data_IF_837072037887
#
_entry.id   IF_837072037887
#
_cell.length_a   1.000
_cell.length_b   1.000
_cell.length_c   1.000
_cell.angle_alpha   90.00
_cell.angle_beta   90.00
_cell.angle_gamma   90.00
#
_symmetry.space_group_name_H-M   'P 1'
#
loop_
_entity.id
_entity.type
_entity.pdbx_description
1 polymer ?
#
# COMPACT_ATOMS: atom_id res chain seq x y z
N UNK A 1 -65.43 46.14 -8.96
CA UNK A 1 -65.39 47.11 -8.42
C UNK A 1 -64.64 47.35 -6.66
N UNK A 2 -63.70 47.59 -6.94
CA UNK A 2 -63.01 47.86 -4.54
C UNK A 2 -62.31 46.68 -4.44
N UNK A 3 -60.74 46.24 -4.81
CA UNK A 3 -60.24 47.33 -4.06
C UNK A 3 -60.09 47.41 -2.45
N UNK A 4 -58.91 45.91 -2.20
CA UNK A 4 -58.26 45.28 -1.39
C UNK A 4 -56.51 45.75 -1.11
N UNK A 5 -56.38 46.75 -0.12
CA UNK A 5 -55.45 47.24 0.10
C UNK A 5 -53.66 46.03 0.87
N UNK A 6 -53.09 46.63 0.57
CA UNK A 6 -51.32 45.98 0.89
C UNK A 6 -51.25 46.65 2.05
N UNK A 7 -52.14 46.02 3.03
CA UNK A 7 -51.76 46.65 4.64
C UNK A 7 -51.96 45.27 6.03
N UNK A 8 -51.55 44.05 5.80
CA UNK A 8 -51.92 43.81 7.01
C UNK A 8 -50.82 41.96 6.62
N UNK A 9 -49.54 42.18 6.47
CA UNK A 9 -48.41 41.52 6.23
C UNK A 9 -47.45 41.87 7.15
N UNK A 10 -47.21 42.00 8.27
CA UNK A 10 -46.19 42.20 9.45
C UNK A 10 -46.93 41.83 10.83
N UNK A 11 -46.22 40.93 11.34
CA UNK A 11 -46.41 40.48 12.75
C UNK A 11 -46.11 39.37 12.95
N UNK A 12 -45.65 38.38 13.02
CA UNK A 12 -45.32 37.47 13.57
C UNK A 12 -43.83 37.31 13.74
N UNK A 13 -43.29 37.71 15.12
CA UNK A 13 -41.84 37.61 15.78
C UNK A 13 -41.61 36.32 15.79
N UNK A 14 -40.33 35.66 14.86
CA UNK A 14 -40.15 34.65 14.83
C UNK A 14 -38.84 34.61 16.09
N UNK A 15 -38.55 34.18 17.19
CA UNK A 15 -37.88 33.51 17.42
C UNK A 15 -36.03 33.01 17.06
N UNK A 16 -35.30 33.46 16.63
CA UNK A 16 -34.12 33.31 16.12
C UNK A 16 -33.77 32.29 17.21
N UNK A 17 -33.76 31.02 17.43
CA UNK A 17 -32.38 30.37 17.59
C UNK A 17 -31.19 30.46 16.93
N UNK A 18 -30.39 30.88 18.02
CA UNK A 18 -28.92 30.49 17.21
C UNK A 18 -28.49 29.26 17.67
N UNK A 19 -28.70 28.21 16.95
CA UNK A 19 -28.14 27.02 16.79
C UNK A 19 -26.57 26.98 16.57
N UNK A 20 -25.21 27.03 17.25
CA UNK A 20 -24.25 26.92 17.57
C UNK A 20 -23.82 26.05 16.45
N UNK A 21 -24.07 25.82 15.04
CA UNK A 21 -23.15 24.89 14.43
C UNK A 21 -21.69 24.96 15.12
N UNK A 22 -21.70 23.50 15.90
CA UNK A 22 -20.65 23.17 15.98
C UNK A 22 -19.51 22.66 14.74
N UNK A 23 -19.18 23.50 13.97
CA UNK A 23 -18.90 23.09 12.70
C UNK A 23 -17.36 22.15 12.91
N UNK A 24 -17.77 20.85 13.11
CA UNK A 24 -16.72 19.54 13.18
C UNK A 24 -16.06 20.37 11.34
N UNK A 25 -14.79 20.21 11.57
CA UNK A 25 -13.88 20.60 10.59
C UNK A 25 -14.08 19.35 10.04
N UNK A 26 -14.70 18.47 8.83
CA UNK A 26 -14.50 17.57 8.55
C UNK A 26 -12.80 17.60 7.92
N UNK A 27 -12.14 17.00 8.52
CA UNK A 27 -10.71 16.72 7.75
C UNK A 27 -11.35 16.29 6.26
N UNK A 28 -11.55 16.12 5.69
CA UNK A 28 -11.65 15.69 3.56
C UNK A 28 -9.90 15.15 3.84
N UNK A 29 -10.10 14.02 3.69
CA UNK A 29 -9.50 12.94 3.09
C UNK A 29 -9.33 12.96 1.54
N UNK A 30 -8.14 13.78 0.89
CA UNK A 30 -8.52 14.19 -0.31
C UNK A 30 -8.57 13.26 -1.28
N UNK A 31 -7.77 12.35 -0.96
CA UNK A 31 -7.72 11.00 -1.45
C UNK A 31 -8.70 9.97 -1.59
N UNK A 32 -9.49 10.31 -0.69
CA UNK A 32 -10.80 9.34 -0.40
C UNK A 32 -10.27 7.99 -0.48
N UNK A 33 -9.49 7.58 0.05
CA UNK A 33 -8.53 6.02 0.84
C UNK A 33 -8.25 6.07 1.69
N UNK A 34 -8.37 5.07 2.11
CA UNK A 34 -7.79 4.99 4.02
C UNK A 34 -6.05 4.47 3.63
N UNK A 35 -5.49 5.29 4.94
CA UNK A 35 -4.48 5.74 4.99
C UNK A 35 -3.92 3.38 5.49
N UNK A 36 -3.13 2.96 4.56
CA UNK A 36 -2.83 1.80 4.52
C UNK A 36 -0.72 2.15 5.49
N UNK A 37 -0.71 0.89 6.16
CA UNK A 37 0.13 0.85 6.42
C UNK A 37 0.99 -0.69 6.03
N UNK A 38 2.29 -1.02 5.55
CA UNK A 38 3.18 -2.14 5.68
C UNK A 38 3.25 -2.86 6.95
N UNK A 39 3.12 -3.68 7.13
CA UNK A 39 3.67 -4.16 8.76
C UNK A 39 4.72 -4.28 8.93
N UNK A 40 5.63 -4.71 7.87
CA UNK A 40 7.27 -4.71 7.92
C UNK A 40 7.94 -3.53 8.55
N UNK A 41 7.02 -2.75 8.70
CA UNK A 41 7.36 -1.29 8.81
C UNK A 41 7.32 -1.42 10.68
N UNK A 42 6.63 -2.37 10.81
CA UNK A 42 6.48 -2.31 12.78
C UNK A 42 7.19 -4.06 12.85
N UNK A 43 7.90 -4.90 12.47
CA UNK A 43 8.31 -5.66 12.09
C UNK A 43 9.17 -6.58 13.71
N UNK A 44 9.43 -5.10 14.13
CA UNK A 44 10.25 -5.17 16.06
C UNK A 44 9.91 -5.33 16.80
N UNK A 45 8.18 -4.77 16.51
CA UNK A 45 7.37 -4.65 17.53
C UNK A 45 6.10 -5.51 17.46
N UNK A 46 5.90 -6.07 16.73
CA UNK A 46 4.65 -6.58 16.39
C UNK A 46 5.01 -8.19 17.08
N UNK A 47 6.26 -8.79 17.25
CA UNK A 47 7.09 -9.87 18.36
C UNK A 47 6.39 -10.08 19.68
N UNK A 48 7.15 -8.51 20.29
CA UNK A 48 6.80 -8.08 21.68
C UNK A 48 5.35 -7.63 22.06
N UNK A 49 4.24 -7.16 21.58
CA UNK A 49 3.01 -6.65 21.49
C UNK A 49 2.52 -6.88 20.25
N UNK A 50 2.10 -7.82 19.80
CA UNK A 50 1.17 -8.01 18.85
C UNK A 50 -0.18 -7.05 19.27
N UNK A 51 -0.70 -7.39 19.43
CA UNK A 51 -2.75 -6.34 19.74
C UNK A 51 -2.26 -4.93 20.60
N UNK A 52 -1.16 -4.57 21.41
CA UNK A 52 -0.90 -3.34 21.80
C UNK A 52 -0.26 -2.50 20.53
N UNK A 53 0.65 -3.03 19.70
CA UNK A 53 1.07 -2.46 18.49
C UNK A 53 -0.06 -2.23 17.52
N UNK A 54 -1.18 -2.98 17.12
CA UNK A 54 -2.11 -2.83 16.24
C UNK A 54 -2.50 -1.49 17.03
N UNK A 55 -3.52 -1.77 18.38
CA UNK A 55 -4.13 -0.58 18.69
C UNK A 55 -3.25 0.41 18.61
N UNK A 56 -2.32 0.71 18.42
CA UNK A 56 -1.12 2.30 18.64
C UNK A 56 -1.22 2.74 17.16
N UNK A 57 -1.79 1.52 16.10
CA UNK A 57 -1.79 1.93 14.50
C UNK A 57 -2.75 2.38 14.25
N UNK A 58 -4.02 1.63 14.59
CA UNK A 58 -5.23 2.44 14.81
C UNK A 58 -5.39 3.96 15.40
N UNK A 59 -5.48 4.10 16.79
CA UNK A 59 -5.09 5.32 16.91
C UNK A 59 -4.10 6.75 16.43
N UNK A 60 -2.51 6.08 15.79
CA UNK A 60 -2.37 6.95 14.59
C UNK A 60 -2.86 7.75 13.33
N UNK A 61 -4.30 6.61 13.04
CA UNK A 61 -5.01 6.41 11.94
C UNK A 61 -5.11 5.76 11.19
N UNK A 62 -3.64 4.62 11.04
CA UNK A 62 -4.10 3.41 10.26
C UNK A 62 -5.59 3.05 9.61
N UNK A 63 -6.01 2.69 8.83
CA UNK A 63 -7.39 2.08 8.65
C UNK A 63 -7.38 0.54 8.03
N UNK A 64 -6.15 0.54 7.27
CA UNK A 64 -5.85 -1.13 6.18
C UNK A 64 -4.29 -1.21 6.56
N UNK A 65 -3.84 -2.70 6.83
CA UNK A 65 -2.94 -3.26 6.71
C UNK A 65 -2.61 -4.01 5.64
N UNK A 66 -1.59 -4.28 5.86
CA UNK A 66 -0.73 -5.14 4.28
C UNK A 66 0.50 -5.99 5.58
N UNK A 67 0.23 -7.53 5.32
CA UNK A 67 0.51 -8.28 6.44
C UNK A 67 2.17 -8.27 5.72
N UNK A 68 3.19 -8.55 7.02
CA UNK A 68 4.40 -8.87 6.46
C UNK A 68 4.76 -10.44 7.19
N UNK A 69 4.00 -11.36 6.72
CA UNK A 69 4.10 -12.63 7.71
C UNK A 69 2.48 -12.93 8.83
N UNK A 70 2.72 -14.09 9.21
CA UNK A 70 1.37 -13.84 10.24
C UNK A 70 1.93 -14.11 11.79
N UNK A 71 2.76 -13.89 11.94
CA UNK A 71 3.39 -13.56 13.84
C UNK A 71 3.01 -15.12 14.49
N UNK A 72 3.06 -16.49 13.93
CA UNK A 72 2.66 -17.52 14.55
C UNK A 72 0.89 -17.65 14.68
N UNK A 73 0.18 -16.87 14.32
CA UNK A 73 -1.31 -16.44 14.30
C UNK A 73 -1.76 -17.71 13.48
N UNK A 74 -2.71 -18.15 13.83
CA UNK A 74 -3.90 -18.91 12.92
C UNK A 74 -4.68 -17.67 12.35
N UNK A 75 -5.41 -17.76 11.60
CA UNK A 75 -6.21 -16.97 10.29
C UNK A 75 -7.48 -16.62 11.68
N UNK A 76 -7.92 -17.13 12.10
CA UNK A 76 -8.79 -16.74 13.26
C UNK A 76 -8.23 -16.16 14.30
N UNK A 77 -7.53 -16.08 15.00
CA UNK A 77 -6.48 -15.41 15.59
C UNK A 77 -6.38 -14.09 15.17
N UNK A 78 -5.32 -13.99 14.00
CA UNK A 78 -5.36 -12.64 13.02
C UNK A 78 -6.43 -11.68 12.99
N UNK A 79 -7.46 -12.43 12.21
CA UNK A 79 -8.67 -11.77 12.01
C UNK A 79 -9.37 -11.26 13.12
N UNK A 80 -9.31 -11.72 14.79
CA UNK A 80 -9.66 -11.14 15.73
C UNK A 80 -8.85 -9.92 15.91
N UNK A 81 -7.69 -10.25 16.17
CA UNK A 81 -7.34 -9.37 16.35
C UNK A 81 -7.32 -7.78 15.71
N UNK A 82 -7.14 -8.16 14.20
CA UNK A 82 -7.30 -6.94 13.13
C UNK A 82 -8.97 -6.01 13.44
N UNK A 83 -9.89 -7.20 13.86
CA UNK A 83 -11.18 -6.57 14.52
C UNK A 83 -11.07 -5.68 15.57
N UNK A 84 -10.60 -6.62 16.48
CA UNK A 84 -10.62 -5.61 17.95
C UNK A 84 -9.58 -4.20 17.86
N UNK A 85 -8.81 -4.42 16.47
CA UNK A 85 -7.71 -3.19 16.20
C UNK A 85 -8.90 -2.10 15.61
N UNK A 86 -9.42 -2.16 15.04
CA UNK A 86 -10.26 -1.91 14.22
C UNK A 86 -9.73 -1.64 13.03
N UNK A 87 -8.75 -2.66 12.70
CA UNK A 87 -7.82 -2.56 11.16
C UNK A 87 -8.72 -3.43 10.31
N UNK A 88 -8.27 -2.81 8.99
CA UNK A 88 -8.65 -3.82 7.66
C UNK A 88 -6.84 -4.43 7.24
N UNK A 89 -6.84 -6.03 7.27
CA UNK A 89 -5.88 -6.50 6.17
C UNK A 89 -6.54 -6.74 4.83
N UNK A 90 -5.86 -6.00 3.76
CA UNK A 90 -6.32 -6.31 2.72
C UNK A 90 -5.61 -7.08 2.02
N UNK A 91 -4.12 -6.91 2.46
CA UNK A 91 -2.95 -7.47 1.27
C UNK A 91 -2.32 -8.11 1.74
N UNK A 92 -0.99 -9.26 1.19
CA UNK A 92 -0.20 -9.91 2.55
C UNK A 92 1.21 -9.88 1.38
N UNK A 93 2.38 -10.17 2.00
CA UNK A 93 3.68 -10.37 1.68
C UNK A 93 4.25 -11.65 1.65
N UNK A 94 4.53 -12.08 0.60
CA UNK A 94 5.21 -13.41 0.69
C UNK A 94 5.95 -13.63 -0.56
N UNK A 95 7.67 -13.96 0.50
CA UNK A 95 8.74 -14.54 -0.84
C UNK A 95 8.38 -15.63 -1.92
N UNK A 96 8.69 -15.58 -2.84
CA UNK A 96 8.16 -16.68 -3.87
C UNK A 96 8.63 -17.85 -3.49
N UNK A 97 9.30 -18.25 -2.71
CA UNK A 97 10.19 -19.25 -2.50
C UNK A 97 8.78 -20.20 -1.60
N UNK A 98 8.05 -19.10 -0.81
CA UNK A 98 7.25 -19.39 0.30
C UNK A 98 6.02 -20.09 -0.68
N UNK A 99 5.74 -19.14 -1.62
CA UNK A 99 4.14 -19.20 -2.15
C UNK A 99 4.68 -20.28 -3.31
N UNK A 100 5.43 -20.70 -3.27
CA UNK A 100 5.64 -22.02 -4.09
C UNK A 100 6.00 -23.30 -3.49
N UNK A 101 5.89 -23.14 -2.21
CA UNK A 101 5.99 -24.21 -1.26
C UNK A 101 5.03 -24.30 -0.79
N UNK A 102 4.31 -23.39 -0.23
CA UNK A 102 2.76 -23.01 0.67
C UNK A 102 1.47 -22.97 0.13
N UNK A 103 1.27 -22.87 -1.09
CA UNK A 103 0.59 -22.10 -2.11
C UNK A 103 -0.35 -22.08 -1.46
N UNK A 104 -1.49 -23.46 -1.29
CA UNK A 104 -3.03 -23.65 -0.73
C UNK A 104 -2.73 -23.08 0.50
N UNK A 105 -1.97 -23.53 1.35
CA UNK A 105 -2.17 -23.39 2.78
C UNK A 105 -2.22 -21.23 2.58
N UNK A 106 -1.66 -20.90 2.35
CA UNK A 106 -1.24 -19.44 2.17
C UNK A 106 -2.99 -18.94 1.45
N UNK A 107 -3.19 -19.60 0.34
CA UNK A 107 -4.47 -19.29 -0.21
C UNK A 107 -5.76 -19.31 1.04
N UNK A 108 -5.98 -20.26 1.55
CA UNK A 108 -6.80 -21.03 2.42
C UNK A 108 -6.46 -19.80 3.49
N UNK A 109 -5.43 -19.58 4.22
CA UNK A 109 -5.16 -18.51 5.29
C UNK A 109 -6.01 -17.17 4.85
N UNK A 110 -5.59 -16.61 3.59
CA UNK A 110 -5.87 -15.46 2.84
C UNK A 110 -7.52 -15.14 2.77
N UNK A 111 -7.90 -16.55 2.10
CA UNK A 111 -9.99 -16.12 2.21
C UNK A 111 -9.65 -16.14 3.43
N UNK A 112 -9.73 -16.58 4.49
CA UNK A 112 -10.10 -17.04 5.71
C UNK A 112 -10.20 -15.55 6.96
N UNK A 113 -9.36 -14.64 6.28
CA UNK A 113 -9.25 -13.06 6.66
C UNK A 113 -9.58 -12.51 5.96
N UNK A 114 -10.27 -12.74 5.03
CA UNK A 114 -11.00 -11.75 3.79
C UNK A 114 -9.90 -10.74 2.81
N UNK A 115 -8.95 -11.17 2.33
CA UNK A 115 -7.72 -10.63 1.35
C UNK A 115 -8.46 -10.52 0.24
N UNK A 116 -7.98 -9.51 -0.28
CA UNK A 116 -7.98 -9.42 -1.85
C UNK A 116 -6.81 -9.69 -2.37
N UNK A 117 -5.31 -8.82 -1.78
CA UNK A 117 -4.71 -9.12 -2.87
C UNK A 117 -3.47 -10.24 -1.80
N UNK A 118 -2.63 -10.55 -2.70
CA UNK A 118 -1.56 -11.68 -2.37
C UNK A 118 -0.10 -11.18 -3.61
N UNK A 119 0.66 -10.43 -2.48
CA UNK A 119 1.77 -10.07 -3.26
C UNK A 119 3.24 -10.87 -2.94
N UNK A 120 3.86 -11.39 -4.24
CA UNK A 120 5.22 -11.60 -4.43
C UNK A 120 5.82 -10.58 -3.88
N UNK A 121 6.37 -10.34 -2.59
CA UNK A 121 7.51 -9.19 -2.38
C UNK A 121 9.07 -9.60 -2.41
N UNK A 122 9.62 -10.87 -3.05
CA UNK A 122 10.71 -10.95 -3.28
C UNK A 122 11.28 -12.02 -4.35
N UNK A 123 11.47 -12.25 -5.39
CA UNK A 123 11.58 -13.28 -6.84
C UNK A 123 13.15 -14.38 -5.95
N UNK A 124 13.45 -15.28 -6.48
CA UNK A 124 13.94 -16.33 -6.58
C UNK A 124 14.69 -16.42 -7.77
N UNK A 125 16.19 -16.92 -7.73
CA UNK A 125 16.38 -17.78 -8.98
C UNK A 125 15.72 -19.17 -9.44
N UNK A 126 15.83 -19.52 -10.42
CA UNK A 126 15.33 -20.78 -11.36
C UNK A 126 15.99 -21.72 -10.49
N UNK A 127 17.38 -21.73 -10.71
CA UNK A 127 18.16 -22.51 -9.78
C UNK A 127 18.24 -22.31 -8.10
N UNK A 128 17.32 -22.88 -7.24
CA UNK A 128 17.82 -22.55 -6.16
C UNK A 128 19.13 -22.25 -5.38
N UNK A 129 20.43 -23.07 -6.35
CA UNK A 129 21.48 -23.24 -5.79
C UNK A 129 22.57 -21.83 -6.09
N UNK A 130 21.98 -21.26 -7.31
CA UNK A 130 22.60 -20.14 -7.60
C UNK A 130 22.86 -18.97 -7.14
N UNK A 131 23.66 -18.33 -6.89
CA UNK A 131 24.32 -17.58 -6.33
C UNK A 131 24.67 -16.27 -7.30
N UNK A 132 25.01 -14.90 -6.54
CA UNK A 132 24.77 -13.54 -7.55
C UNK A 132 23.61 -13.09 -8.03
N UNK A 133 23.62 -11.88 -8.78
CA UNK A 133 22.21 -11.42 -9.86
C UNK A 133 21.74 -12.68 -10.07
N UNK A 134 20.63 -11.68 -10.22
CA UNK A 134 19.58 -13.05 -11.07
C UNK A 134 19.58 -12.52 -12.85
N UNK A 135 19.60 -13.54 -13.72
CA UNK A 135 19.92 -13.16 -14.93
C UNK A 135 18.45 -13.04 -15.50
N UNK A 136 18.33 -12.73 -16.82
CA UNK A 136 16.45 -12.68 -17.63
C UNK A 136 16.66 -13.56 -17.54
N UNK A 137 16.83 -14.57 -18.02
CA UNK A 137 16.08 -16.27 -17.96
C UNK A 137 15.56 -16.56 -16.60
N UNK A 138 15.79 -15.81 -15.11
CA UNK A 138 15.55 -16.10 -13.72
C UNK A 138 13.97 -15.46 -13.74
N UNK A 139 14.28 -13.82 -14.32
CA UNK A 139 13.22 -12.91 -14.62
C UNK A 139 12.09 -13.55 -15.50
N UNK A 140 11.80 -14.53 -16.41
CA UNK A 140 11.16 -14.65 -17.40
C UNK A 140 10.44 -15.89 -17.04
N UNK A 141 11.49 -16.87 -15.95
CA UNK A 141 10.54 -18.12 -15.25
C UNK A 141 10.13 -17.39 -14.35
N UNK A 142 10.07 -16.43 -13.80
CA UNK A 142 9.75 -15.75 -12.73
C UNK A 142 8.41 -15.29 -13.19
N UNK A 143 8.31 -14.52 -14.13
CA UNK A 143 7.09 -13.87 -14.85
C UNK A 143 5.98 -15.37 -14.95
N UNK A 144 6.50 -16.49 -15.51
CA UNK A 144 5.65 -17.39 -15.63
C UNK A 144 5.17 -18.11 -14.40
N UNK A 145 6.16 -18.14 -13.78
CA UNK A 145 5.31 -18.58 -12.20
C UNK A 145 4.21 -17.63 -11.36
N UNK A 146 4.43 -16.49 -11.74
CA UNK A 146 3.57 -15.49 -11.13
C UNK A 146 2.60 -15.76 -12.22
N UNK A 147 2.41 -15.87 -13.77
CA UNK A 147 1.41 -15.91 -13.91
C UNK A 147 0.61 -17.02 -13.60
N UNK A 148 1.04 -18.53 -13.36
CA UNK A 148 0.57 -19.45 -12.59
C UNK A 148 -0.01 -19.04 -11.67
N UNK A 149 0.44 -18.77 -10.56
CA UNK A 149 0.24 -18.47 -9.26
C UNK A 149 -0.92 -17.31 -9.23
N UNK A 150 -0.61 -16.43 -10.08
CA UNK A 150 -2.28 -15.17 -10.47
C UNK A 150 -2.92 -15.90 -10.86
N UNK A 151 -3.19 -17.34 -11.58
CA UNK A 151 -4.18 -18.11 -12.16
C UNK A 151 -5.22 -18.71 -11.05
N UNK A 152 -4.01 -18.92 -10.07
CA UNK A 152 -4.30 -19.82 -8.85
C UNK A 152 -5.37 -19.07 -7.73
N UNK A 153 -4.49 -17.81 -7.26
CA UNK A 153 -4.96 -16.85 -6.79
C UNK A 153 -6.57 -16.10 -7.01
N UNK A 154 -6.26 -15.91 -8.33
CA UNK A 154 -7.69 -14.94 -9.00
C UNK A 154 -8.91 -16.33 -9.25
N UNK A 155 -8.19 -17.56 -9.17
CA UNK A 155 -9.77 -18.67 -8.73
C UNK A 155 -10.21 -18.83 -7.35
N UNK A 156 -9.31 -18.56 -6.48
CA UNK A 156 -9.54 -18.04 -4.94
C UNK A 156 -10.57 -16.71 -4.84
N UNK A 157 -10.54 -16.24 -6.05
CA UNK A 157 -11.49 -14.77 -5.94
C UNK A 157 -10.44 -13.58 -5.25
N UNK A 158 -9.14 -13.62 -4.99
CA UNK A 158 -8.37 -12.28 -5.06
C UNK A 158 -7.34 -11.97 -6.29
N UNK A 159 -6.45 -11.48 -6.15
CA UNK A 159 -5.52 -10.55 -7.29
C UNK A 159 -4.58 -11.13 -6.65
N UNK A 160 -3.61 -11.49 -7.65
CA UNK A 160 -2.11 -11.43 -7.42
C UNK A 160 -1.54 -10.69 -7.85
N UNK A 161 0.07 -10.02 -6.95
CA UNK A 161 0.91 -9.09 -7.35
C UNK A 161 1.99 -9.17 -7.14
N UNK A 162 2.81 -8.39 -7.83
CA UNK A 162 4.04 -8.30 -7.66
C UNK A 162 5.01 -6.61 -6.77
N UNK A 163 6.24 -6.70 -6.12
CA UNK A 163 6.03 -5.69 -5.06
C UNK A 163 7.97 -5.55 -5.67
N UNK A 164 8.21 -4.05 -6.08
CA UNK A 164 9.71 -3.86 -6.69
C UNK A 164 10.32 -3.66 -5.57
N UNK A 165 11.92 -4.33 -5.21
CA UNK A 165 13.02 -3.22 -5.10
C UNK A 165 13.93 -2.53 -6.39
N UNK A 166 15.22 -2.68 -5.73
CA UNK A 166 15.95 -1.84 -6.33
C UNK A 166 16.62 -2.74 -7.68
N UNK A 167 16.92 -4.56 -7.24
CA UNK A 167 17.19 -5.30 -8.39
C UNK A 167 16.96 -5.06 -9.30
N UNK A 168 15.50 -5.02 -9.81
CA UNK A 168 14.74 -5.03 -10.56
C UNK A 168 14.98 -3.95 -11.69
N UNK A 169 15.49 -2.98 -11.51
CA UNK A 169 15.38 -2.31 -12.59
C UNK A 169 16.98 -2.09 -13.12
N UNK A 170 18.24 -3.35 -12.49
CA UNK A 170 18.90 -3.67 -13.20
C UNK A 170 18.72 -4.05 -14.82
N UNK A 171 19.45 -3.99 -15.01
CA UNK A 171 19.45 -4.94 -16.73
C UNK A 171 20.46 -6.01 -17.43
N UNK A 172 20.02 -6.70 -18.28
CA UNK A 172 21.13 -7.82 -19.20
C UNK A 172 20.69 -7.14 -20.50
N UNK A 173 22.20 -6.99 -21.58
CA UNK A 173 21.54 -6.94 -22.99
C UNK A 173 20.88 -6.22 -23.33
N UNK A 174 20.80 -4.87 -22.35
CA UNK A 174 20.06 -3.66 -22.60
C UNK A 174 18.54 -3.64 -22.05
N UNK A 175 17.68 -4.93 -21.39
CA UNK A 175 17.06 -5.13 -21.11
C UNK A 175 16.97 -5.14 -19.27
N UNK A 176 15.66 -4.21 -19.08
CA UNK A 176 15.67 -3.93 -18.08
C UNK A 176 14.52 -5.18 -17.40
N UNK A 177 14.73 -5.47 -16.32
CA UNK A 177 13.63 -6.39 -15.41
C UNK A 177 12.67 -6.45 -15.60
N UNK A 178 12.76 -5.26 -14.59
CA UNK A 178 11.09 -4.80 -14.20
C UNK A 178 10.35 -4.76 -15.66
N UNK A 179 10.58 -4.08 -16.69
CA UNK A 179 10.16 -4.03 -17.76
C UNK A 179 9.85 -5.23 -18.32
N UNK A 180 10.48 -6.28 -18.16
CA UNK A 180 10.49 -7.74 -18.55
C UNK A 180 9.14 -8.61 -17.93
N UNK A 181 9.39 -7.71 -16.99
CA UNK A 181 7.86 -7.97 -15.93
C UNK A 181 6.34 -7.79 -16.33
N UNK A 182 6.73 -6.45 -16.62
CA UNK A 182 5.40 -6.11 -16.99
C UNK A 182 4.95 -6.59 -17.92
N UNK A 183 5.63 -7.12 -19.18
CA UNK A 183 5.53 -6.98 -20.87
C UNK A 183 5.09 -8.87 -20.18
N UNK A 184 5.71 -9.72 -19.92
CA UNK A 184 5.90 -11.06 -19.53
C UNK A 184 4.35 -11.75 -18.75
N UNK A 185 3.77 -10.81 -18.10
CA UNK A 185 3.24 -11.31 -17.24
C UNK A 185 1.86 -10.88 -17.74
N UNK A 186 0.23 -11.64 -17.70
CA UNK A 186 -0.91 -11.39 -17.79
C UNK A 186 -1.23 -10.27 -17.17
N UNK A 187 -2.07 -8.98 -17.66
CA UNK A 187 -2.43 -8.02 -16.71
C UNK A 187 -3.71 -8.23 -16.25
N UNK A 188 -4.42 -9.67 -16.68
CA UNK A 188 -5.40 -10.04 -15.95
C UNK A 188 -5.23 -10.92 -14.47
N UNK A 189 -4.16 -11.48 -14.85
CA UNK A 189 -3.98 -12.47 -13.54
C UNK A 189 -3.00 -11.74 -12.26
N UNK A 190 -1.97 -10.74 -12.57
CA UNK A 190 -0.52 -10.04 -12.29
C UNK A 190 -0.73 -8.31 -12.69
N UNK A 191 -1.22 -8.06 -11.08
CA UNK A 191 -0.86 -6.93 -10.95
C UNK A 191 0.51 -6.31 -10.15
N UNK A 192 0.52 -4.95 -9.96
CA UNK A 192 2.16 -4.64 -9.79
C UNK A 192 1.51 -3.79 -8.40
N UNK A 193 2.12 -4.25 -7.35
CA UNK A 193 2.49 -3.05 -6.21
C UNK A 193 3.89 -2.20 -6.39
N UNK A 194 3.70 -0.83 -6.92
CA UNK A 194 5.23 -0.45 -7.06
C UNK A 194 5.31 0.57 -5.74
N UNK A 195 6.61 0.01 -5.33
CA UNK A 195 7.40 1.19 -4.55
C UNK A 195 7.99 2.04 -4.91
N UNK A 196 7.15 3.35 -4.98
CA UNK A 196 7.98 4.20 -5.42
C UNK A 196 9.06 5.10 -5.41
N UNK A 197 9.67 4.85 -4.00
CA UNK A 197 10.76 5.06 -3.09
C UNK A 197 11.95 4.04 -4.01
N UNK A 198 11.90 2.75 -3.48
CA UNK A 198 12.43 2.37 -4.22
C UNK A 198 12.64 2.31 -6.26
N UNK A 199 11.97 2.45 -6.54
CA UNK A 199 11.73 3.14 -8.29
C UNK A 199 12.82 4.22 -8.20
N UNK A 200 12.79 5.27 -7.11
CA UNK A 200 13.50 6.51 -7.17
C UNK A 200 14.62 6.33 -6.78
N UNK A 201 15.07 5.51 -5.67
CA UNK A 201 16.22 4.92 -5.51
C UNK A 201 17.28 4.33 -6.64
N UNK A 202 16.65 3.52 -7.37
CA UNK A 202 17.46 2.69 -8.47
C UNK A 202 17.21 3.74 -9.34
N UNK A 203 17.02 5.26 -9.67
CA UNK A 203 17.56 6.35 -10.69
C UNK A 203 16.26 6.35 -11.70
N UNK A 204 15.15 5.64 -11.20
CA UNK A 204 14.09 5.71 -12.20
C UNK A 204 12.93 6.62 -11.99
N UNK A 205 11.97 6.84 -12.85
CA UNK A 205 10.76 7.75 -12.65
C UNK A 205 9.49 6.76 -12.31
N UNK A 206 8.77 6.98 -11.15
CA UNK A 206 7.49 6.15 -10.96
C UNK A 206 6.32 7.13 -11.81
N UNK A 207 6.54 8.00 -12.46
CA UNK A 207 5.28 9.16 -13.28
C UNK A 207 5.47 8.01 -14.77
N UNK A 208 6.84 7.61 -15.00
CA UNK A 208 7.04 7.13 -16.60
C UNK A 208 6.18 5.83 -16.47
N UNK A 209 6.20 4.83 -15.44
CA UNK A 209 5.96 3.46 -15.55
C UNK A 209 3.95 4.13 -15.28
N UNK A 210 3.87 4.65 -14.44
CA UNK A 210 2.43 5.09 -14.49
C UNK A 210 1.69 5.75 -15.74
N UNK A 211 2.59 6.32 -16.57
CA UNK A 211 1.82 6.96 -17.57
C UNK A 211 2.18 5.82 -19.05
N UNK A 212 2.83 5.17 -18.80
CA UNK A 212 3.18 3.76 -19.63
C UNK A 212 1.93 2.45 -19.56
N UNK A 213 1.65 2.40 -18.25
CA UNK A 213 1.00 0.85 -18.15
C UNK A 213 0.33 1.39 -16.77
N UNK A 214 -0.67 2.80 -16.36
CA UNK A 214 -1.46 2.87 -15.53
C UNK A 214 -2.23 1.33 -14.68
N UNK A 215 -2.61 0.88 -15.74
CA UNK A 215 -3.87 0.14 -14.92
C UNK A 215 -3.06 -1.55 -14.38
N UNK A 216 -1.52 -1.45 -14.69
CA UNK A 216 -0.72 -2.46 -14.00
C UNK A 216 -0.64 -2.16 -12.44
N UNK A 217 -0.79 -1.16 -12.10
CA UNK A 217 -0.59 -0.35 -10.44
C UNK A 217 -1.69 0.05 -9.77
N UNK A 218 -2.12 -1.05 -9.35
CA UNK A 218 -3.75 -1.21 -8.22
C UNK A 218 -3.35 -1.00 -6.71
N UNK A 219 -1.95 -0.83 -6.35
CA UNK A 219 -1.41 -0.66 -5.28
C UNK A 219 0.01 0.14 -5.18
N UNK A 220 -0.09 1.10 -4.46
CA UNK A 220 1.49 1.62 -4.13
C UNK A 220 1.97 1.46 -2.70
N UNK A 221 3.07 1.41 -3.06
CA UNK A 221 4.33 1.44 -1.55
C UNK A 221 4.57 2.99 -1.69
N UNK A 222 4.09 3.93 -0.31
CA UNK A 222 4.29 5.44 -0.40
C UNK A 222 5.70 5.55 0.63
N UNK A 223 6.73 5.48 -0.19
CA UNK A 223 7.83 5.56 0.61
C UNK A 223 8.65 6.80 0.54
N UNK A 224 9.13 7.31 1.61
CA UNK A 224 10.04 8.60 1.45
C UNK A 224 11.21 8.16 1.77
N UNK A 225 12.11 8.24 0.93
CA UNK A 225 13.68 7.87 0.46
C UNK A 225 14.15 9.19 0.72
N UNK A 226 15.61 9.14 1.39
CA UNK A 226 16.39 10.01 1.83
C UNK A 226 17.55 9.54 1.62
N UNK A 227 18.74 10.25 0.81
CA UNK A 227 20.48 9.69 0.38
C UNK A 227 21.29 9.88 1.08
N UNK A 228 21.73 9.45 2.29
CA UNK A 228 22.67 9.93 3.21
C UNK A 228 23.95 9.99 2.47
N UNK A 229 25.17 10.62 2.94
CA UNK A 229 26.67 10.94 2.70
C UNK A 229 27.37 9.69 2.13
N UNK A 230 26.65 8.71 2.89
CA UNK A 230 27.52 7.17 2.58
C UNK A 230 27.12 6.87 1.14
N UNK A 231 26.15 7.27 0.72
CA UNK A 231 25.79 7.17 -0.63
C UNK A 231 24.25 6.29 -0.54
N UNK A 232 23.64 5.36 0.69
CA UNK A 232 22.90 4.57 0.78
C UNK A 232 21.60 5.63 0.78
N UNK A 233 20.73 4.86 0.68
CA UNK A 233 18.99 5.15 0.12
C UNK A 233 18.48 4.93 1.66
N UNK A 234 17.93 5.08 2.60
CA UNK A 234 17.02 4.77 3.83
C UNK A 234 15.87 5.81 4.15
N UNK A 235 14.74 4.79 4.04
CA UNK A 235 13.32 5.37 4.47
C UNK A 235 13.17 6.58 5.23
N UNK A 236 12.34 7.69 4.98
CA UNK A 236 12.55 8.45 6.16
C UNK A 236 11.12 8.69 6.74
N UNK A 237 10.56 9.23 7.77
CA UNK A 237 9.33 10.37 7.53
C UNK A 237 8.43 11.05 6.42
N UNK A 238 7.57 10.71 6.08
CA UNK A 238 6.65 11.01 4.88
C UNK A 238 6.90 13.10 4.63
N UNK A 239 7.42 13.19 3.23
CA UNK A 239 7.76 14.32 3.10
C UNK A 239 8.93 15.29 3.65
N UNK A 240 9.79 14.28 3.78
CA UNK A 240 10.96 14.71 4.38
C UNK A 240 12.46 14.51 3.71
N UNK A 241 11.75 13.54 2.39
CA UNK A 241 12.55 12.81 1.09
C UNK A 241 11.88 13.03 0.38
N UNK A 242 12.12 11.88 -1.17
CA UNK A 242 11.68 11.93 -1.84
C UNK A 242 10.83 10.24 -2.38
N UNK A 243 9.92 10.53 -3.14
CA UNK A 243 9.50 10.94 -4.01
C UNK A 243 8.51 12.20 -3.91
N UNK A 244 7.86 13.29 -4.66
CA UNK A 244 6.68 13.95 -4.14
C UNK A 244 5.60 13.08 -4.81
N UNK A 245 4.59 12.84 -3.78
CA UNK A 245 3.48 12.07 -4.31
C UNK A 245 2.19 12.66 -5.21
N UNK A 246 2.66 14.11 -5.27
CA UNK A 246 1.28 14.87 -5.62
C UNK A 246 1.00 14.43 -7.26
N UNK A 247 2.24 14.44 -8.28
CA UNK A 247 2.30 13.92 -9.63
C UNK A 247 1.97 12.05 -9.72
N UNK A 248 2.16 11.37 -8.85
CA UNK A 248 2.12 10.19 -8.57
C UNK A 248 1.09 9.92 -8.46
N UNK A 249 0.19 9.95 -7.23
CA UNK A 249 -1.33 10.09 -7.22
C UNK A 249 -2.57 10.30 -8.27
N UNK A 250 -1.82 12.13 -8.44
CA UNK A 250 -2.92 12.27 -9.77
C UNK A 250 -2.84 11.35 -10.92
N UNK A 251 -1.88 10.57 -11.18
CA UNK A 251 -1.26 9.55 -12.69
C UNK A 251 -1.98 8.21 -12.01
N UNK A 252 -1.97 7.95 -10.68
CA UNK A 252 -2.27 6.30 -10.29
C UNK A 252 -3.56 5.90 -10.57
N UNK A 253 -4.36 6.39 -11.60
CA UNK A 253 -5.73 6.37 -11.93
C UNK A 253 -6.25 4.76 -11.75
N UNK A 254 -5.71 3.53 -11.53
CA UNK A 254 -6.08 2.11 -11.03
C UNK A 254 -5.48 1.85 -9.84
N UNK A 255 -5.50 3.00 -9.08
CA UNK A 255 -5.07 2.92 -7.26
C UNK A 255 -6.26 2.34 -6.68
N UNK A 256 -6.21 1.35 -6.11
CA UNK A 256 -6.90 0.65 -4.94
C UNK A 256 -6.68 1.08 -3.21
N UNK A 257 -5.50 0.42 -3.37
CA UNK A 257 -5.18 0.91 -2.13
C UNK A 257 -3.72 1.19 -2.34
N UNK A 258 -2.96 2.39 -0.89
CA UNK A 258 -1.74 2.34 -0.82
C UNK A 258 -1.16 2.00 0.69
N UNK A 259 -0.10 1.69 0.62
CA UNK A 259 0.73 1.49 2.62
C UNK A 259 1.71 2.18 2.25
N UNK A 260 1.97 2.86 3.52
CA UNK A 260 3.12 3.28 3.63
C UNK A 260 4.11 2.59 4.21
N UNK A 261 5.68 2.13 3.88
CA UNK A 261 6.44 1.97 4.33
C UNK A 261 7.30 2.65 4.73
N UNK A 262 7.76 2.54 5.84
CA UNK A 262 9.26 3.24 6.27
C UNK A 262 9.80 1.89 7.53
N UNK A 263 11.08 2.01 6.80
CA UNK A 263 11.81 0.49 7.41
C UNK A 263 13.12 1.22 7.76
N UNK A 264 13.34 2.46 8.29
CA UNK A 264 14.97 3.29 8.90
C UNK A 264 14.01 3.90 9.59
N UNK A 265 14.21 3.91 11.20
CA UNK A 265 13.79 4.95 11.99
C UNK A 265 15.07 5.75 12.68
N UNK A 266 14.81 6.87 12.96
CA UNK A 266 15.73 7.59 14.12
C UNK A 266 15.57 7.89 15.16
N UNK A 267 14.26 7.25 15.48
CA UNK A 267 13.72 7.80 16.93
C UNK A 267 12.60 6.30 17.25
N UNK A 268 11.81 7.08 18.34
CA UNK A 268 10.64 5.85 18.23
C UNK A 268 10.13 5.14 16.82
N UNK A 269 9.72 4.10 16.55
CA UNK A 269 8.75 3.93 15.05
C UNK A 269 7.41 3.94 15.29
N UNK A 270 7.00 4.49 16.58
CA UNK A 270 5.63 4.91 16.57
C UNK A 270 5.39 5.64 16.11
N UNK A 271 6.06 7.15 16.88
CA UNK A 271 6.44 8.47 16.89
C UNK A 271 6.50 8.93 14.96
N UNK A 272 7.59 7.98 14.72
CA UNK A 272 7.69 8.55 13.18
C UNK A 272 6.38 8.35 12.34
N UNK A 273 5.97 6.81 12.46
CA UNK A 273 4.74 6.40 11.60
C UNK A 273 3.28 7.24 12.34
N UNK A 274 3.71 7.53 13.39
CA UNK A 274 2.29 8.74 13.73
C UNK A 274 2.78 10.38 12.72
N UNK A 275 3.87 10.55 12.21
CA UNK A 275 4.12 11.76 11.69
C UNK A 275 3.78 10.99 10.35
N UNK A 276 3.73 9.81 9.38
CA UNK A 276 3.54 9.76 8.27
C UNK A 276 1.71 9.60 8.04
N UNK A 277 1.45 8.86 8.99
CA UNK A 277 -0.05 8.66 9.33
C UNK A 277 -0.84 10.66 8.99
N UNK A 278 0.04 11.22 9.81
CA UNK A 278 -0.46 13.30 10.01
C UNK A 278 -0.23 13.38 8.88
N UNK A 279 0.42 13.36 7.94
CA UNK A 279 1.01 13.85 6.43
C UNK A 279 0.25 13.37 5.90
N UNK A 280 -0.32 12.26 5.62
CA UNK A 280 -1.05 11.62 4.68
C UNK A 280 -2.35 11.98 4.90
N UNK A 281 -2.78 12.31 6.22
CA UNK A 281 -4.45 13.36 6.46
C UNK A 281 -4.65 14.47 6.01
N UNK A 282 -3.49 15.26 5.91
CA UNK A 282 -3.42 16.46 5.40
C UNK A 282 -2.68 16.89 4.00
N UNK A 283 -2.91 15.07 3.37
CA UNK A 283 -2.23 15.40 1.72
C UNK A 283 -3.19 15.97 1.10
N UNK A 284 -3.31 16.86 0.30
CA UNK A 284 -4.18 17.12 -1.28
C UNK A 284 -3.48 17.42 -2.33
N UNK A 285 -4.36 16.82 -3.42
CA UNK A 285 -4.07 16.79 -4.81
C UNK A 285 -3.99 18.12 -5.52
#
# INVERSE_FOLDING_TARGET
MIGSSRRDFLKTSGVIAAGACAGGRLTADPLHMSIGLQLYSVRELLPKDFDGTLHQLSEAGYKEVEAAGYYNKTAPEWKHAMDQAGLRCVSTHHPLPMLKQHEDELIEYAKTIGLQYMICSSPMHRDPTSKGPMTLDDWHWVADEFNRIGAKVKSAGMQFGYHNHMGEFEKENGVVFYDELLKQTDPKLVTFEMDCGWVVAAGRSPLEYLKRSPQRFQLLHVKCMSRGSDGKYRSVVMGRGYPDYHPIFALASSLKHYFIEQEDFTGDPMAELRLDAQFMKRFEL
#
